data_IF_040369864251
#
_entry.id   IF_040369864251
#
_cell.length_a   1.000
_cell.length_b   1.000
_cell.length_c   1.000
_cell.angle_alpha   90.00
_cell.angle_beta   90.00
_cell.angle_gamma   90.00
#
_symmetry.space_group_name_H-M   'P 1'
#
loop_
_entity.id
_entity.type
_entity.pdbx_description
1 polymer ?
#
# COMPACT_ATOMS: atom_id res chain seq x y z
N UNK A 1 -17.93 33.08 -48.04
CA UNK A 1 -18.40 33.96 -47.45
C UNK A 1 -17.74 34.48 -46.52
N UNK A 2 -16.15 34.52 -46.85
CA UNK A 2 -15.50 36.13 -46.66
C UNK A 2 -15.83 36.78 -44.86
N UNK A 3 -15.07 37.20 -44.15
CA UNK A 3 -13.95 38.14 -44.46
C UNK A 3 -12.99 38.34 -43.03
N UNK A 4 -11.95 37.71 -43.22
CA UNK A 4 -11.22 38.76 -42.53
C UNK A 4 -10.51 40.21 -42.80
N UNK A 5 -9.63 41.22 -41.95
CA UNK A 5 -8.79 41.10 -41.55
C UNK A 5 -8.84 41.68 -39.94
N UNK A 6 -7.15 41.61 -39.35
CA UNK A 6 -6.06 43.23 -39.54
C UNK A 6 -6.12 43.98 -38.62
N UNK A 7 -4.98 44.77 -37.78
CA UNK A 7 -4.79 45.72 -37.66
C UNK A 7 -3.73 45.34 -36.32
N UNK A 8 -2.42 45.77 -35.74
CA UNK A 8 -1.21 45.92 -36.60
C UNK A 8 -1.15 47.20 -35.81
N UNK A 9 -0.39 47.41 -34.74
CA UNK A 9 0.64 48.80 -34.79
C UNK A 9 1.81 48.65 -33.71
N UNK A 10 2.80 48.59 -34.46
CA UNK A 10 4.16 49.18 -33.83
C UNK A 10 4.18 51.10 -33.88
N UNK A 11 4.80 51.37 -32.69
CA UNK A 11 5.57 52.25 -32.68
C UNK A 11 6.82 51.86 -31.20
N UNK A 12 7.98 51.92 -31.46
CA UNK A 12 9.73 53.09 -31.82
C UNK A 12 9.60 53.97 -30.88
N UNK A 13 11.19 53.70 -29.82
CA UNK A 13 11.94 53.97 -29.87
C UNK A 13 12.50 55.88 -30.05
N UNK A 14 13.51 56.04 -29.23
CA UNK A 14 13.68 57.35 -29.05
C UNK A 14 14.53 57.53 -27.83
N UNK A 15 16.02 56.99 -27.46
CA UNK A 15 17.36 57.59 -27.78
C UNK A 15 17.25 59.30 -27.16
N UNK A 16 18.01 59.46 -25.61
CA UNK A 16 18.56 60.51 -25.60
C UNK A 16 19.90 60.88 -24.68
N UNK A 17 20.62 61.32 -25.95
CA UNK A 17 22.37 61.97 -25.19
C UNK A 17 22.32 62.88 -23.90
N UNK A 18 23.45 62.50 -23.11
CA UNK A 18 23.91 64.23 -23.13
C UNK A 18 24.44 64.26 -20.88
N UNK A 19 25.64 64.33 -20.71
CA UNK A 19 26.52 65.10 -20.69
C UNK A 19 27.69 64.34 -19.42
N UNK A 20 28.98 64.35 -20.06
CA UNK A 20 30.03 64.72 -18.82
C UNK A 20 29.67 65.95 -18.01
N UNK A 21 30.08 66.10 -16.71
CA UNK A 21 31.19 66.67 -15.99
C UNK A 21 32.19 66.03 -15.12
N UNK A 22 33.56 65.84 -15.20
CA UNK A 22 34.78 65.80 -14.45
C UNK A 22 34.40 66.79 -13.00
N UNK A 23 34.92 66.66 -12.19
CA UNK A 23 35.66 67.76 -11.40
C UNK A 23 36.38 66.77 -9.92
N UNK A 24 37.97 66.64 -9.74
CA UNK A 24 38.33 66.74 -8.88
C UNK A 24 38.06 65.74 -7.26
N UNK A 25 39.61 64.96 -7.40
CA UNK A 25 39.83 64.21 -5.96
C UNK A 25 39.92 65.36 -5.24
N UNK A 26 40.50 65.06 -3.92
CA UNK A 26 41.61 65.18 -3.49
C UNK A 26 41.88 63.77 -2.29
N UNK A 27 43.34 63.30 -2.79
CA UNK A 27 43.87 62.64 -1.85
C UNK A 27 44.03 62.46 -0.14
N UNK A 28 43.25 61.33 0.42
CA UNK A 28 43.24 61.32 1.49
C UNK A 28 44.01 59.78 1.87
N UNK A 29 44.79 59.75 2.63
CA UNK A 29 46.02 58.98 2.51
C UNK A 29 45.30 58.01 4.54
N UNK A 30 45.26 57.04 3.62
CA UNK A 30 44.69 55.89 4.85
C UNK A 30 46.01 55.12 5.61
N UNK A 31 45.90 55.09 6.18
CA UNK A 31 47.03 54.66 7.49
C UNK A 31 45.80 52.75 7.61
N UNK A 32 46.94 51.97 7.10
CA UNK A 32 46.79 50.76 7.02
C UNK A 32 46.59 50.04 8.46
N UNK A 33 45.30 49.67 8.68
CA UNK A 33 45.15 48.81 9.75
C UNK A 33 44.82 47.02 9.04
N UNK A 34 46.10 46.74 9.54
CA UNK A 34 45.74 45.17 8.96
C UNK A 34 44.84 44.12 10.16
N UNK A 35 43.85 44.47 10.27
CA UNK A 35 42.97 43.29 10.65
C UNK A 35 43.34 42.07 10.15
N UNK A 36 44.27 41.21 11.03
CA UNK A 36 44.07 39.80 11.14
C UNK A 36 42.48 39.23 11.01
N UNK A 37 42.13 38.81 10.27
CA UNK A 37 40.44 38.35 10.58
C UNK A 37 41.15 36.75 10.90
N UNK A 38 40.64 36.52 12.35
CA UNK A 38 40.62 35.33 13.02
C UNK A 38 39.35 34.71 12.38
N UNK A 39 39.60 33.68 11.26
CA UNK A 39 39.04 32.65 10.49
C UNK A 39 38.16 32.01 11.89
N UNK A 40 37.08 32.30 12.80
CA UNK A 40 36.44 31.36 13.57
C UNK A 40 35.84 30.16 12.78
N UNK A 41 36.83 29.18 12.69
CA UNK A 41 36.39 27.64 12.38
C UNK A 41 35.38 27.08 13.29
N UNK A 42 33.79 27.32 12.26
CA UNK A 42 32.75 26.94 13.38
C UNK A 42 33.41 25.04 13.50
N UNK A 43 33.32 24.91 14.37
CA UNK A 43 32.69 23.67 14.99
C UNK A 43 32.40 22.58 14.13
N UNK A 44 32.22 21.67 13.18
CA UNK A 44 31.43 20.94 12.26
C UNK A 44 30.90 19.86 13.76
N UNK A 45 29.58 20.21 13.73
CA UNK A 45 28.99 19.75 14.28
C UNK A 45 29.13 18.06 13.80
N UNK A 46 29.87 17.63 14.16
CA UNK A 46 29.42 15.91 13.98
C UNK A 46 28.55 15.33 14.55
N UNK A 47 27.36 15.49 14.06
CA UNK A 47 25.93 14.66 14.53
C UNK A 47 26.28 13.61 14.66
N UNK A 48 26.34 13.05 16.41
CA UNK A 48 25.93 11.46 16.82
C UNK A 48 25.35 11.06 15.93
N UNK A 49 25.85 10.83 15.12
CA UNK A 49 24.76 9.39 14.39
C UNK A 49 25.18 8.29 15.39
N UNK A 50 23.74 8.36 15.83
CA UNK A 50 23.29 7.08 16.37
C UNK A 50 23.14 5.91 15.42
N UNK A 51 24.29 4.90 15.95
CA UNK A 51 24.12 3.77 14.78
C UNK A 51 22.88 3.20 14.82
N UNK A 52 22.51 3.12 13.58
CA UNK A 52 21.17 2.13 12.99
C UNK A 52 21.08 1.09 13.58
N UNK A 53 20.22 0.12 14.17
CA UNK A 53 19.75 -1.10 14.12
C UNK A 53 18.87 -1.76 13.30
N UNK A 54 18.33 -2.93 13.63
CA UNK A 54 17.05 -3.69 13.12
C UNK A 54 17.41 -3.75 11.17
N UNK A 55 16.23 -3.39 10.67
CA UNK A 55 15.60 -3.23 9.16
C UNK A 55 15.86 -2.45 8.61
N UNK A 56 16.25 -1.08 9.29
CA UNK A 56 16.79 0.27 8.42
C UNK A 56 18.73 0.23 8.28
N UNK A 57 19.42 -0.51 9.60
CA UNK A 57 20.95 -0.90 9.43
C UNK A 57 20.60 -1.86 7.96
N UNK A 58 20.08 -3.11 8.04
CA UNK A 58 20.10 -3.85 6.68
C UNK A 58 19.64 -3.36 5.50
N UNK A 59 18.77 -2.19 5.57
CA UNK A 59 18.95 -1.58 4.55
C UNK A 59 19.60 -0.64 3.98
N UNK A 60 20.45 0.07 4.83
CA UNK A 60 21.69 0.58 4.88
C UNK A 60 22.42 0.58 4.34
N UNK A 61 22.94 -0.92 4.72
CA UNK A 61 24.23 -1.46 4.21
C UNK A 61 24.41 -2.56 2.85
N UNK A 62 22.75 -2.74 2.90
CA UNK A 62 22.56 -3.29 1.07
C UNK A 62 21.99 -2.62 0.25
N UNK A 63 21.58 -1.38 0.54
CA UNK A 63 20.73 -0.60 -0.54
C UNK A 63 19.60 -0.94 -1.16
N UNK A 64 18.95 -2.05 -0.49
CA UNK A 64 17.98 -3.00 -0.77
C UNK A 64 16.87 -2.99 -0.08
N UNK A 65 15.33 -2.81 -0.21
CA UNK A 65 14.22 -3.50 0.37
C UNK A 65 13.75 -4.60 0.08
N UNK A 66 13.19 -5.68 0.36
CA UNK A 66 12.54 -6.63 -0.23
C UNK A 66 11.32 -6.64 0.05
N UNK A 67 10.30 -6.69 -0.59
CA UNK A 67 8.94 -6.18 -0.49
C UNK A 67 8.19 -8.33 -0.83
N UNK A 68 7.52 -8.16 0.37
CA UNK A 68 7.17 -9.66 0.33
C UNK A 68 5.72 -9.39 -0.62
N UNK A 69 5.33 -10.17 -1.89
CA UNK A 69 3.91 -10.05 -2.20
C UNK A 69 3.38 -11.44 -2.50
N UNK A 70 2.10 -11.05 -2.59
CA UNK A 70 1.08 -12.20 -3.49
C UNK A 70 0.95 -12.35 -4.90
N UNK A 71 1.05 -13.41 -4.96
CA UNK A 71 0.52 -13.48 -6.92
C UNK A 71 -0.73 -13.77 -6.95
N UNK A 72 -0.91 -13.96 -6.37
CA UNK A 72 -2.98 -14.11 -6.73
C UNK A 72 -4.03 -13.30 -5.20
N UNK A 73 -3.73 -12.03 -5.24
CA UNK A 73 -4.88 -11.71 -4.05
C UNK A 73 -4.98 -10.15 -4.55
N UNK A 74 -5.58 -10.46 -5.67
CA UNK A 74 -6.10 -8.86 -6.40
C UNK A 74 -7.51 -8.35 -5.36
N UNK A 75 -7.62 -7.34 -5.73
CA UNK A 75 -6.69 -6.04 -6.12
C UNK A 75 -5.83 -5.66 -5.05
N UNK A 76 -5.25 -6.42 -4.12
CA UNK A 76 -3.66 -5.53 -3.16
C UNK A 76 -2.74 -6.20 -3.39
N UNK A 77 -2.26 -7.13 -3.78
CA UNK A 77 -0.72 -7.75 -4.41
C UNK A 77 -1.29 -8.89 -5.62
N UNK A 78 -0.86 -8.83 -6.93
CA UNK A 78 -1.12 -9.83 -7.87
C UNK A 78 -0.26 -10.01 -9.31
N UNK A 79 0.10 -11.08 -9.63
CA UNK A 79 0.67 -10.26 -11.02
C UNK A 79 -0.21 -10.24 -12.35
N UNK A 80 0.14 -9.18 -12.92
CA UNK A 80 -0.57 -8.60 -13.84
C UNK A 80 -0.37 -9.30 -15.08
N UNK A 81 -1.13 -9.24 -16.27
CA UNK A 81 -0.70 -10.07 -17.41
C UNK A 81 0.73 -10.33 -17.83
N UNK A 82 1.64 -9.09 -17.67
CA UNK A 82 3.18 -8.90 -18.01
C UNK A 82 3.92 -10.11 -16.90
N UNK A 83 3.32 -10.33 -16.06
CA UNK A 83 3.84 -11.13 -14.65
C UNK A 83 4.27 -10.54 -13.75
N UNK A 84 4.17 -8.84 -13.44
CA UNK A 84 5.04 -8.03 -13.05
C UNK A 84 3.55 -7.77 -11.71
N UNK A 85 4.66 -7.79 -10.35
CA UNK A 85 3.79 -7.58 -9.61
C UNK A 85 3.13 -6.17 -9.21
N UNK A 86 2.20 -6.41 -8.92
CA UNK A 86 0.86 -4.89 -8.59
C UNK A 86 0.03 -4.98 -7.86
N UNK A 87 -0.26 -3.74 -6.91
CA UNK A 87 -1.93 -3.78 -6.60
C UNK A 87 -1.72 -2.68 -5.30
N UNK A 88 -3.12 -2.67 -4.94
CA UNK A 88 -2.99 -1.61 -3.97
C UNK A 88 -2.23 -1.53 -2.92
N UNK A 89 -1.67 -2.87 -1.65
CA UNK A 89 -0.49 -2.93 -0.83
C UNK A 89 0.86 -2.54 -1.46
N UNK A 90 1.00 -2.92 -2.48
CA UNK A 90 2.18 -2.57 -3.56
C UNK A 90 2.96 -1.35 -3.53
N UNK A 91 1.10 -0.53 -4.61
CA UNK A 91 1.57 0.93 -4.23
C UNK A 91 2.09 1.32 -2.87
N UNK A 92 0.90 1.20 -1.86
CA UNK A 92 1.67 1.26 -0.36
C UNK A 92 2.92 1.30 -0.15
N UNK A 93 3.27 -0.11 -0.19
CA UNK A 93 4.62 -0.14 0.44
C UNK A 93 5.76 0.81 -0.70
N UNK A 94 5.77 1.01 -1.58
CA UNK A 94 6.47 1.73 -2.63
C UNK A 94 6.39 3.25 -1.51
N UNK A 95 5.67 3.70 -1.14
CA UNK A 95 5.59 4.84 -0.90
C UNK A 95 6.29 4.78 0.63
N UNK A 96 6.69 3.87 1.18
CA UNK A 96 7.08 3.19 2.06
C UNK A 96 8.53 3.23 1.87
N UNK A 97 9.12 2.43 0.85
CA UNK A 97 10.45 2.60 0.13
C UNK A 97 10.91 4.40 -0.45
N UNK A 98 10.28 5.16 -0.72
CA UNK A 98 9.99 6.32 -0.62
C UNK A 98 10.83 7.04 0.49
N UNK A 99 10.04 7.10 1.98
CA UNK A 99 10.30 7.40 3.21
C UNK A 99 11.76 6.95 3.79
N UNK A 100 11.36 5.61 3.07
CA UNK A 100 13.38 4.85 4.00
C UNK A 100 14.37 5.51 3.15
N UNK A 101 14.00 5.67 1.90
CA UNK A 101 15.06 6.36 0.91
C UNK A 101 15.43 7.77 1.20
N UNK A 102 14.34 8.41 1.63
CA UNK A 102 13.98 9.77 2.16
C UNK A 102 14.98 9.95 3.78
N UNK A 103 14.57 9.19 4.46
CA UNK A 103 15.00 8.62 5.95
C UNK A 103 16.65 8.43 5.80
N UNK A 104 17.27 7.71 4.58
CA UNK A 104 18.64 7.34 4.81
C UNK A 104 19.30 8.23 4.24
N UNK A 105 18.69 9.41 3.24
CA UNK A 105 19.73 10.23 2.61
C UNK A 105 20.73 9.32 1.42
N UNK A 106 19.79 8.37 0.34
CA UNK A 106 20.16 7.08 -0.24
C UNK A 106 19.54 6.94 -1.16
N UNK A 107 19.53 6.29 -2.24
CA UNK A 107 18.93 5.43 -3.58
C UNK A 107 18.79 4.40 -2.84
N UNK A 108 17.39 3.87 -2.78
CA UNK A 108 17.16 2.17 -2.50
C UNK A 108 16.29 1.81 -3.84
N UNK A 109 16.67 0.54 -3.41
CA UNK A 109 16.06 -0.25 -4.87
C UNK A 109 15.35 -1.22 -4.28
N UNK A 110 14.17 -1.90 -4.88
CA UNK A 110 13.32 -2.50 -4.33
C UNK A 110 13.68 -3.90 -4.98
N UNK A 111 13.24 -5.19 -4.34
CA UNK A 111 13.53 -6.51 -4.34
C UNK A 111 12.40 -7.45 -4.39
N UNK A 112 11.45 -7.76 -5.42
CA UNK A 112 10.17 -8.46 -4.97
C UNK A 112 10.46 -9.65 -4.34
N UNK A 113 9.99 -10.28 -3.43
CA UNK A 113 9.75 -11.91 -3.29
C UNK A 113 8.20 -12.47 -3.19
N UNK A 114 8.16 -12.87 -3.61
CA UNK A 114 6.47 -14.04 -3.45
C UNK A 114 6.79 -14.63 -2.15
N UNK A 115 4.90 -14.42 -1.95
CA UNK A 115 5.01 -15.20 -0.59
C UNK A 115 4.08 -15.88 -0.84
N UNK A 116 3.71 -16.65 0.32
CA UNK A 116 2.26 -17.21 0.30
C UNK A 116 2.02 -17.25 1.80
N UNK A 117 0.34 -17.26 1.82
CA UNK A 117 -0.28 -17.00 3.59
C UNK A 117 0.05 -18.33 4.30
N UNK A 118 0.79 -18.95 4.25
CA UNK A 118 1.75 -19.67 5.33
C UNK A 118 2.92 -19.47 5.44
N UNK A 119 3.60 -18.84 4.23
CA UNK A 119 5.03 -18.67 4.67
C UNK A 119 5.46 -17.49 5.20
N UNK A 120 4.66 -16.12 4.77
CA UNK A 120 4.77 -14.81 5.16
C UNK A 120 4.99 -14.36 6.05
N UNK A 121 4.55 -15.12 7.42
CA UNK A 121 5.17 -14.86 8.96
C UNK A 121 7.03 -15.29 9.19
N UNK A 122 7.02 -16.25 8.77
CA UNK A 122 8.37 -16.54 8.55
C UNK A 122 9.27 -15.75 8.07
N UNK A 123 8.96 -15.91 6.87
CA UNK A 123 9.83 -14.71 5.35
C UNK A 123 10.00 -12.96 6.69
N UNK A 124 8.98 -13.57 6.99
CA UNK A 124 9.25 -11.75 7.62
C UNK A 124 10.35 -11.84 9.24
N UNK A 125 9.63 -12.50 10.12
CA UNK A 125 10.75 -12.82 11.23
C UNK A 125 12.06 -13.16 11.16
N UNK A 126 12.73 -13.33 9.96
CA UNK A 126 13.83 -14.29 9.65
C UNK A 126 14.48 -12.65 9.43
N UNK A 127 14.08 -11.87 8.61
CA UNK A 127 13.99 -10.98 7.92
C UNK A 127 14.17 -11.14 6.48
N UNK A 128 14.50 -12.26 5.73
CA UNK A 128 14.07 -12.32 4.20
C UNK A 128 13.21 -11.76 3.64
N UNK A 129 12.04 -11.45 4.18
CA UNK A 129 11.19 -9.93 3.66
C UNK A 129 11.09 -9.12 4.71
N UNK A 130 11.04 -7.63 3.95
CA UNK A 130 11.64 -6.28 5.01
C UNK A 130 10.25 -5.87 5.47
N UNK A 131 8.96 -5.89 4.07
CA UNK A 131 7.74 -5.62 4.25
C UNK A 131 7.07 -6.41 3.54
N UNK A 132 5.99 -6.67 4.46
CA UNK A 132 5.00 -7.87 3.41
C UNK A 132 3.81 -7.04 2.77
N UNK A 133 3.79 -7.01 1.83
CA UNK A 133 2.82 -5.82 0.73
C UNK A 133 1.04 -6.68 0.32
N UNK A 134 0.91 -7.61 1.10
CA UNK A 134 -0.19 -8.20 0.69
C UNK A 134 -1.67 -7.73 1.36
N UNK A 135 -2.63 -8.49 1.52
CA UNK A 135 -3.84 -8.41 2.54
C UNK A 135 -3.88 -9.36 3.41
N UNK A 136 -2.89 -9.08 4.29
CA UNK A 136 -2.73 -9.53 5.98
C UNK A 136 -3.65 -8.98 6.99
N UNK A 137 -4.38 -9.74 7.62
CA UNK A 137 -5.19 -9.12 8.83
C UNK A 137 -4.36 -9.43 10.04
N UNK A 138 -4.74 -7.60 10.25
CA UNK A 138 -3.91 -7.07 11.47
C UNK A 138 -4.79 -7.66 12.94
N UNK A 139 -4.39 -8.42 13.45
CA UNK A 139 -5.23 -9.22 14.82
C UNK A 139 -4.13 -9.31 15.52
N UNK A 140 -4.66 -9.39 16.73
CA UNK A 140 -4.47 -9.23 18.50
C UNK A 140 -3.07 -10.31 17.98
N UNK A 141 -3.71 -11.94 17.83
CA UNK A 141 -2.70 -12.61 17.81
C UNK A 141 -1.77 -12.91 16.69
N UNK A 142 -1.92 -11.98 15.83
CA UNK A 142 -0.27 -11.85 14.62
C UNK A 142 0.80 -10.63 15.05
N UNK A 143 -0.22 -10.08 16.43
CA UNK A 143 0.65 -8.63 16.98
C UNK A 143 1.62 -9.45 17.93
N UNK A 144 1.39 -10.47 18.20
CA UNK A 144 2.18 -11.18 19.38
C UNK A 144 4.01 -11.67 18.45
N UNK A 145 3.32 -11.85 16.96
CA UNK A 145 4.78 -12.68 16.52
C UNK A 145 5.46 -11.17 15.49
N UNK A 146 4.85 -10.63 14.81
CA UNK A 146 4.87 -9.24 14.02
C UNK A 146 4.22 -7.48 14.26
N UNK A 147 4.95 -7.15 13.55
CA UNK A 147 4.18 -5.97 13.67
C UNK A 147 3.72 -5.30 12.12
N UNK A 148 2.52 -3.93 12.32
CA UNK A 148 1.77 -3.71 11.23
C UNK A 148 1.93 -2.45 11.37
N UNK A 149 1.42 -1.72 9.91
CA UNK A 149 1.40 -0.26 9.78
C UNK A 149 0.05 0.10 10.20
N UNK A 150 -0.26 1.19 10.18
CA UNK A 150 -1.60 1.67 10.52
C UNK A 150 -2.95 1.13 9.43
N UNK A 151 -3.84 0.97 9.76
CA UNK A 151 -5.01 0.34 8.83
C UNK A 151 -5.08 1.02 7.52
N UNK A 152 -4.86 -0.35 6.31
CA UNK A 152 -5.08 0.04 5.11
C UNK A 152 -6.07 0.13 4.46
N UNK A 153 -7.10 -1.16 4.99
CA UNK A 153 -8.55 -0.77 4.45
C UNK A 153 -9.12 -2.27 5.52
N UNK A 154 -10.27 -2.00 5.04
CA UNK A 154 -11.36 -2.35 6.11
C UNK A 154 -12.23 -3.83 4.99
N UNK A 155 -12.24 -4.57 5.70
CA UNK A 155 -12.95 -5.73 4.53
C UNK A 155 -13.98 -7.12 5.76
N UNK A 156 -14.48 -7.95 5.29
CA UNK A 156 -15.16 -8.88 6.30
C UNK A 156 -15.46 -10.30 5.41
N UNK A 157 -15.72 -11.47 5.87
CA UNK A 157 -16.18 -12.72 5.43
C UNK A 157 -16.95 -12.86 4.82
N UNK A 158 -17.15 -13.25 3.60
CA UNK A 158 -18.50 -13.61 2.38
C UNK A 158 -17.87 -15.06 1.95
N UNK A 159 -19.12 -15.27 1.39
CA UNK A 159 -18.87 -16.54 0.75
C UNK A 159 -18.68 -16.09 -1.11
N UNK A 160 -18.54 -16.73 -1.55
CA UNK A 160 -18.40 -17.13 -2.80
C UNK A 160 -18.89 -18.82 -3.31
N UNK A 161 -19.73 -18.38 -3.99
CA UNK A 161 -20.67 -19.54 -4.33
C UNK A 161 -20.53 -19.61 -5.99
N UNK A 162 -21.42 -21.34 -6.87
CA UNK A 162 -21.65 -21.29 -8.01
C UNK A 162 -23.05 -20.45 -8.12
N UNK A 163 -23.27 -19.50 -9.46
CA UNK A 163 -25.16 -19.33 -9.43
C UNK A 163 -25.87 -20.24 -9.74
N UNK A 164 -26.83 -20.13 -9.05
CA UNK A 164 -27.99 -21.39 -9.40
C UNK A 164 -27.47 -22.12 -7.86
N UNK A 165 -26.55 -22.19 -7.13
CA UNK A 165 -26.04 -23.22 -6.09
C UNK A 165 -27.57 -23.62 -5.16
N UNK A 166 -28.35 -22.59 -4.80
CA UNK A 166 -28.96 -21.80 -3.50
C UNK A 166 -28.65 -21.59 -2.38
N UNK A 167 -27.14 -21.15 -2.67
CA UNK A 167 -26.89 -20.90 -1.33
C UNK A 167 -27.14 -19.26 -1.24
N UNK A 168 -27.31 -18.92 0.14
CA UNK A 168 -27.70 -17.27 -0.08
C UNK A 168 -26.99 -17.14 1.38
N UNK A 169 -26.92 -17.97 2.34
CA UNK A 169 -26.22 -17.18 3.84
C UNK A 169 -25.21 -18.67 4.01
N UNK A 170 -24.39 -18.45 5.09
CA UNK A 170 -23.81 -19.45 6.13
C UNK A 170 -24.88 -20.89 6.50
N UNK A 171 -26.28 -20.61 6.98
CA UNK A 171 -27.18 -21.59 7.10
C UNK A 171 -27.51 -22.54 6.08
N UNK A 172 -27.34 -22.08 4.94
CA UNK A 172 -27.36 -23.19 3.66
C UNK A 172 -26.73 -23.92 3.78
N UNK A 173 -25.28 -23.88 4.07
CA UNK A 173 -24.18 -24.93 4.11
C UNK A 173 -24.27 -25.94 5.17
N UNK A 174 -25.56 -26.54 5.88
CA UNK A 174 -25.79 -27.56 5.90
C UNK A 174 -25.21 -28.90 4.94
N UNK A 175 -24.39 -29.95 5.82
CA UNK A 175 -23.87 -31.00 4.81
C UNK A 175 -23.55 -30.98 3.49
N UNK A 176 -22.76 -29.29 3.08
CA UNK A 176 -21.98 -28.82 2.10
C UNK A 176 -20.15 -28.83 2.34
N UNK A 177 -19.65 -28.50 1.54
CA UNK A 177 -18.09 -28.37 1.82
C UNK A 177 -17.72 -27.02 1.19
N UNK A 178 -17.39 -26.46 1.80
CA UNK A 178 -16.29 -25.21 1.91
C UNK A 178 -15.32 -25.16 1.58
N UNK A 179 -14.38 -24.87 0.72
CA UNK A 179 -13.02 -24.57 0.81
C UNK A 179 -12.29 -23.70 1.50
N UNK A 180 -11.47 -23.56 2.13
CA UNK A 180 -10.65 -22.62 2.94
C UNK A 180 -9.37 -22.40 2.62
N UNK A 181 -8.75 -21.35 2.04
CA UNK A 181 -7.45 -21.08 2.24
C UNK A 181 -6.19 -21.16 3.63
N UNK A 182 -5.35 -22.23 3.72
CA UNK A 182 -4.69 -22.14 4.70
C UNK A 182 -3.66 -21.31 5.17
N UNK A 183 -3.43 -20.50 6.34
CA UNK A 183 -2.75 -19.80 6.77
C UNK A 183 -3.34 -18.33 6.67
N UNK A 184 -4.57 -18.22 6.72
CA UNK A 184 -5.61 -17.29 6.70
C UNK A 184 -6.61 -17.12 8.06
N UNK A 185 -6.85 -16.78 8.40
CA UNK A 185 -7.52 -16.18 9.53
C UNK A 185 -9.24 -17.35 9.13
N UNK A 186 -9.63 -17.12 8.13
CA UNK A 186 -10.80 -18.50 8.08
C UNK A 186 -10.02 -19.27 8.16
N UNK A 187 -8.59 -20.12 7.94
CA UNK A 187 -9.00 -21.40 8.51
C UNK A 187 -9.54 -22.04 9.61
N UNK A 188 -9.62 -21.27 10.73
CA UNK A 188 -10.01 -20.95 11.80
C UNK A 188 -11.61 -20.18 12.57
N UNK A 189 -11.58 -19.39 11.71
CA UNK A 189 -12.80 -18.82 12.00
C UNK A 189 -14.00 -19.46 11.64
N UNK A 190 -14.17 -19.90 10.24
CA UNK A 190 -14.91 -20.88 9.56
C UNK A 190 -15.19 -22.00 10.41
N UNK A 191 -14.49 -22.82 10.69
CA UNK A 191 -14.87 -24.44 11.60
C UNK A 191 -15.48 -23.57 12.83
N UNK A 192 -15.20 -22.75 13.77
CA UNK A 192 -15.15 -21.85 14.85
C UNK A 192 -16.88 -21.78 14.23
N UNK A 193 -16.94 -20.70 14.00
CA UNK A 193 -18.57 -19.89 13.51
C UNK A 193 -19.38 -21.50 13.24
N UNK A 194 -19.19 -22.66 12.35
CA UNK A 194 -19.91 -23.69 12.10
C UNK A 194 -20.50 -24.33 13.21
N UNK A 195 -19.14 -24.94 14.29
CA UNK A 195 -19.44 -25.31 15.47
C UNK A 195 -20.52 -24.29 16.38
N UNK A 196 -20.11 -23.52 16.44
CA UNK A 196 -20.95 -21.82 17.23
C UNK A 196 -22.66 -22.57 16.96
N UNK A 197 -22.77 -22.72 15.83
CA UNK A 197 -24.25 -22.92 14.81
C UNK A 197 -24.52 -23.97 14.85
N UNK A 198 -23.79 -25.29 15.33
CA UNK A 198 -24.30 -26.52 15.40
C UNK A 198 -24.62 -26.81 13.54
N UNK A 199 -23.91 -26.61 12.82
CA UNK A 199 -23.78 -26.75 11.17
C UNK A 199 -22.80 -27.64 10.80
N UNK A 200 -23.62 -28.90 10.23
CA UNK A 200 -22.34 -30.34 9.70
C UNK A 200 -22.31 -29.52 8.11
N UNK A 201 -20.51 -28.81 8.39
CA UNK A 201 -20.25 -28.30 7.39
C UNK A 201 -18.75 -29.17 7.04
N UNK A 202 -18.50 -29.95 6.20
CA UNK A 202 -17.00 -30.38 5.29
C UNK A 202 -16.44 -29.30 4.81
N UNK A 203 -15.16 -28.97 5.08
CA UNK A 203 -14.41 -28.30 5.20
C UNK A 203 -13.01 -28.97 3.96
N UNK A 204 -12.89 -28.48 3.27
CA UNK A 204 -11.12 -28.69 2.16
C UNK A 204 -10.15 -27.40 2.39
N UNK A 205 -9.19 -27.54 2.48
CA UNK A 205 -8.22 -26.88 2.60
C UNK A 205 -7.11 -26.59 1.11
N UNK A 206 -7.09 -25.36 0.76
CA UNK A 206 -6.24 -24.92 -0.47
C UNK A 206 -5.12 -24.41 0.33
N UNK A 207 -3.55 -24.30 -0.66
CA UNK A 207 -2.53 -23.84 -0.40
C UNK A 207 -2.49 -22.30 -0.18
N UNK A 208 -3.32 -22.04 -1.59
CA UNK A 208 -3.32 -20.11 -1.82
C UNK A 208 -4.98 -19.71 -2.24
N UNK A 209 -5.43 -18.65 -2.20
CA UNK A 209 -7.07 -18.12 -3.02
C UNK A 209 -6.57 -18.49 -4.56
N UNK A 210 -5.80 -18.86 -5.03
CA UNK A 210 -6.17 -19.32 -6.49
C UNK A 210 -6.73 -20.94 -6.79
N UNK A 211 -5.95 -21.85 -5.89
CA UNK A 211 -6.22 -23.56 -5.46
C UNK A 211 -7.48 -23.50 -4.79
N UNK A 212 -7.99 -22.59 -4.10
CA UNK A 212 -9.21 -22.54 -3.07
C UNK A 212 -10.47 -22.59 -4.49
N UNK A 213 -9.91 -20.80 -5.41
CA UNK A 213 -10.93 -21.00 -6.63
C UNK A 213 -11.18 -22.06 -6.99
N UNK A 214 -10.24 -22.27 -7.68
CA UNK A 214 -10.48 -23.84 -8.59
C UNK A 214 -10.98 -24.77 -8.13
N UNK A 215 -10.57 -25.10 -6.58
CA UNK A 215 -11.56 -26.31 -5.45
C UNK A 215 -13.26 -26.03 -6.07
N UNK A 216 -13.45 -24.55 -6.20
CA UNK A 216 -14.46 -23.97 -6.30
C UNK A 216 -15.25 -24.61 -7.60
N UNK A 217 -14.50 -24.17 -8.28
CA UNK A 217 -14.67 -24.10 -10.16
C UNK A 217 -14.80 -25.35 -10.75
N UNK A 218 -13.62 -26.14 -9.79
CA UNK A 218 -14.25 -27.81 -10.14
C UNK A 218 -15.63 -28.32 -9.87
N UNK A 219 -15.81 -27.88 -9.27
CA UNK A 219 -17.17 -28.38 -8.18
C UNK A 219 -16.95 -29.55 -6.70
N UNK A 220 -15.58 -29.55 -6.67
CA UNK A 220 -15.15 -29.85 -5.61
C UNK A 220 -15.37 -29.99 -4.15
N UNK A 221 -15.88 -28.35 -4.33
CA UNK A 221 -16.43 -27.46 -3.18
C UNK A 221 -17.60 -27.05 -2.97
N UNK A 222 -18.65 -26.40 -2.39
CA UNK A 222 -20.15 -25.97 -2.92
C UNK A 222 -20.03 -24.32 -2.37
N UNK A 223 -18.87 -23.73 -1.59
CA UNK A 223 -18.56 -22.32 -1.59
C UNK A 223 -16.96 -22.23 -1.25
N UNK A 224 -16.44 -21.35 -1.10
CA UNK A 224 -15.46 -20.56 -0.75
C UNK A 224 -15.59 -19.39 -0.23
N UNK A 225 -14.82 -19.39 1.28
CA UNK A 225 -15.17 -18.50 2.27
C UNK A 225 -13.81 -17.64 2.30
N UNK A 226 -14.09 -16.50 2.35
CA UNK A 226 -12.73 -15.22 2.20
C UNK A 226 -13.51 -13.94 2.37
N UNK A 227 -12.47 -13.03 2.48
CA UNK A 227 -12.77 -11.56 2.75
C UNK A 227 -13.67 -10.67 1.38
N UNK A 228 -14.67 -10.46 1.18
CA UNK A 228 -15.38 -9.67 0.05
C UNK A 228 -14.70 -9.16 -1.21
N UNK A 229 -13.42 -7.94 -0.67
CA UNK A 229 -13.26 -7.62 -1.48
C UNK A 229 -12.03 -8.28 -2.39
N UNK A 230 -11.59 -9.65 -2.17
CA UNK A 230 -10.54 -10.17 -2.18
C UNK A 230 -11.81 -11.06 -3.62
N UNK A 231 -12.80 -11.53 -2.62
CA UNK A 231 -13.54 -12.25 -3.96
C UNK A 231 -14.20 -11.57 -4.96
N UNK A 232 -14.62 -10.16 -5.01
CA UNK A 232 -14.59 -9.36 -6.06
C UNK A 232 -13.79 -9.08 -6.98
N UNK A 233 -12.50 -9.05 -6.15
CA UNK A 233 -11.46 -8.75 -6.83
C UNK A 233 -10.22 -10.16 -7.47
N UNK A 234 -11.03 -11.33 -7.16
CA UNK A 234 -11.10 -12.82 -7.88
C UNK A 234 -11.82 -12.85 -9.16
N UNK A 235 -13.03 -12.23 -8.97
CA UNK A 235 -14.46 -12.36 -9.90
C UNK A 235 -13.62 -11.26 -11.00
N UNK A 236 -13.30 -10.58 -11.06
CA UNK A 236 -12.64 -9.17 -11.55
C UNK A 236 -11.55 -9.72 -12.49
N UNK A 237 -10.71 -10.02 -11.70
CA UNK A 237 -9.70 -10.47 -12.82
C UNK A 237 -10.03 -11.56 -13.63
N UNK A 238 -10.38 -12.58 -12.97
CA UNK A 238 -10.85 -14.22 -13.94
C UNK A 238 -12.24 -13.43 -15.10
N UNK A 239 -12.77 -12.90 -14.42
CA UNK A 239 -13.52 -12.30 -15.59
C UNK A 239 -15.14 -13.17 -15.47
N UNK A 240 -15.10 -13.77 -13.92
CA UNK A 240 -15.64 -15.41 -13.63
C UNK A 240 -17.22 -14.71 -12.90
N UNK A 241 -17.74 -13.03 -13.25
CA UNK A 241 -19.04 -13.14 -12.37
C UNK A 241 -19.98 -13.77 -13.07
N UNK A 242 -20.24 -13.93 -14.46
CA UNK A 242 -21.80 -14.83 -15.04
C UNK A 242 -21.59 -16.44 -14.42
N UNK A 243 -20.60 -17.05 -14.13
CA UNK A 243 -20.42 -18.29 -13.23
C UNK A 243 -20.98 -18.19 -11.56
N UNK A 244 -20.34 -16.67 -11.35
CA UNK A 244 -20.39 -17.13 -9.46
C UNK A 244 -20.89 -15.81 -9.05
N UNK A 245 -20.97 -15.73 -7.65
CA UNK A 245 -21.11 -15.08 -6.92
C UNK A 245 -21.14 -14.86 -5.29
N UNK A 246 -20.57 -13.62 -5.25
CA UNK A 246 -19.90 -13.21 -3.10
C UNK A 246 -21.73 -13.21 -2.83
N UNK A 247 -21.98 -14.00 -1.45
CA UNK A 247 -23.44 -14.01 -1.15
C UNK A 247 -23.45 -13.89 0.35
N UNK A 248 -24.50 -13.37 0.99
CA UNK A 248 -24.21 -14.02 2.64
C UNK A 248 -24.06 -12.70 3.52
N UNK A 249 -24.34 -12.83 4.49
CA UNK A 249 -24.10 -11.57 5.51
C UNK A 249 -22.33 -11.89 5.78
N UNK A 250 -22.27 -10.80 6.28
CA UNK A 250 -20.49 -10.80 6.80
C UNK A 250 -20.48 -11.79 7.95
N UNK A 251 -19.47 -12.64 8.16
CA UNK A 251 -19.36 -13.71 8.51
C UNK A 251 -18.18 -13.29 9.74
N UNK A 252 -17.58 -12.51 9.85
CA UNK A 252 -16.26 -11.65 10.54
C UNK A 252 -15.88 -10.33 10.00
N UNK A 253 -15.72 -9.44 10.42
CA UNK A 253 -14.46 -8.30 9.98
C UNK A 253 -13.19 -8.34 10.37
N UNK A 254 -12.48 -7.36 9.61
CA UNK A 254 -10.94 -7.98 9.78
C UNK A 254 -10.32 -6.12 8.88
N UNK A 255 -9.29 -6.04 9.87
CA UNK A 255 -8.91 -4.54 9.10
C UNK A 255 -7.24 -5.14 8.37
N UNK A 256 -6.95 -4.75 7.16
CA UNK A 256 -5.90 -5.02 6.67
C UNK A 256 -4.67 -4.20 6.67
N UNK A 257 -3.56 -4.55 7.34
CA UNK A 257 -2.63 -3.74 7.39
C UNK A 257 -0.97 -3.85 7.01
N UNK A 258 -0.07 -3.38 6.04
CA UNK A 258 1.41 -3.99 5.98
C UNK A 258 2.05 -4.43 7.42
N UNK A 259 2.58 -5.77 6.98
CA UNK A 259 3.15 -6.68 8.02
C UNK A 259 4.93 -6.32 7.90
N UNK A 260 5.56 -5.82 9.23
CA UNK A 260 6.74 -6.33 9.17
C UNK A 260 7.50 -6.73 10.54
N UNK A 261 8.89 -6.66 10.31
CA UNK A 261 9.66 -7.32 11.99
C UNK A 261 9.05 -6.70 12.96
N UNK A 262 8.62 -7.46 14.04
CA UNK A 262 8.17 -7.13 15.55
C UNK A 262 9.78 -6.66 16.06
N UNK A 263 9.32 -5.69 16.99
CA UNK A 263 10.88 -5.25 17.84
C UNK A 263 11.57 -4.08 17.31
N UNK A 264 11.17 -3.51 16.14
CA UNK A 264 12.11 -2.78 15.34
C UNK A 264 11.73 -1.28 15.18
N UNK A 265 11.53 -0.65 16.02
CA UNK A 265 10.74 0.50 16.71
C UNK A 265 11.23 1.66 15.51
N UNK A 266 12.66 2.02 14.73
CA UNK A 266 12.88 2.53 14.32
C UNK A 266 12.33 2.67 12.52
N UNK A 267 12.52 1.49 12.11
CA UNK A 267 11.72 1.07 11.09
C UNK A 267 10.14 1.00 10.79
N UNK A 268 9.08 0.73 12.24
CA UNK A 268 8.17 1.36 12.25
C UNK A 268 7.51 2.48 12.42
N UNK A 269 8.67 3.65 13.20
CA UNK A 269 8.46 5.11 13.13
C UNK A 269 8.34 5.09 11.54
N UNK A 270 9.44 4.62 10.49
CA UNK A 270 9.43 5.26 8.90
C UNK A 270 8.14 5.06 8.60
N UNK A 271 7.83 3.55 8.84
CA UNK A 271 6.33 3.31 8.26
C UNK A 271 4.86 4.07 8.47
N UNK A 272 5.12 4.14 9.60
CA UNK A 272 4.10 5.59 10.30
C UNK A 272 4.29 7.09 9.39
N UNK A 273 5.55 7.34 9.66
CA UNK A 273 5.23 8.48 8.68
C UNK A 273 5.63 8.44 7.33
N UNK A 274 5.23 7.17 6.57
CA UNK A 274 4.56 7.31 5.37
C UNK A 274 2.93 7.19 5.34
N UNK A 275 2.42 6.39 5.79
CA UNK A 275 1.33 6.41 6.19
C UNK A 275 0.80 8.36 6.48
N UNK A 276 0.95 8.84 7.54
CA UNK A 276 0.48 10.08 7.95
C UNK A 276 0.89 10.84 6.76
N UNK A 277 1.75 10.30 5.76
CA UNK A 277 1.92 11.73 4.52
C UNK A 277 0.94 11.34 3.58
N UNK A 278 0.79 9.79 3.67
CA UNK A 278 -0.08 9.50 2.07
C UNK A 278 -1.78 9.78 2.69
N UNK A 279 -2.01 10.17 4.06
CA UNK A 279 -2.88 10.28 4.13
C UNK A 279 -3.22 12.00 4.13
N UNK A 280 -2.34 12.74 4.46
CA UNK A 280 -1.98 14.37 4.77
C UNK A 280 -1.80 14.91 3.95
N UNK A 281 -1.60 14.27 2.73
CA UNK A 281 -1.06 14.12 0.63
C UNK A 281 -2.78 14.00 -0.12
N UNK A 282 -3.39 13.54 0.83
CA UNK A 282 -4.64 12.54 0.28
C UNK A 282 -4.20 11.38 -1.06
N UNK A 283 -3.05 11.29 -1.26
CA UNK A 283 -2.38 10.14 -1.93
C UNK A 283 -3.09 8.86 -1.56
N UNK A 284 -3.12 8.51 -0.55
CA UNK A 284 -3.97 7.30 -0.17
C UNK A 284 -5.45 7.46 -0.83
N UNK A 285 -5.83 8.49 -0.87
CA UNK A 285 -7.13 8.57 -1.74
C UNK A 285 -7.05 8.25 -3.46
N UNK A 286 -5.88 8.84 -3.59
CA UNK A 286 -5.83 8.39 -5.52
C UNK A 286 -5.16 6.95 -5.48
N UNK A 287 -4.43 6.84 -4.35
CA UNK A 287 -4.34 4.86 -4.71
C UNK A 287 -5.39 4.14 -4.50
N UNK A 288 -6.13 4.30 -3.70
CA UNK A 288 -7.29 3.56 -3.65
C UNK A 288 -8.26 4.16 -4.82
N UNK A 289 -8.67 4.99 -5.22
CA UNK A 289 -9.80 4.91 -6.21
C UNK A 289 -8.61 4.78 -7.46
N UNK A 290 -7.84 4.60 -7.72
CA UNK A 290 -7.00 3.72 -8.74
C UNK A 290 -7.52 1.93 -8.87
N UNK A 291 -7.36 1.24 -7.96
CA UNK A 291 -7.49 -0.29 -7.62
C UNK A 291 -8.35 -0.50 -7.18
N UNK A 292 -9.84 0.75 -6.65
CA UNK A 292 -11.42 0.06 -6.53
C UNK A 292 -12.24 0.48 -7.13
N UNK A 293 -11.69 1.64 -8.09
CA UNK A 293 -13.08 2.52 -8.56
C UNK A 293 -12.50 2.63 -10.25
N UNK A 294 -11.49 2.55 -10.46
CA UNK A 294 -11.20 2.11 -11.90
C UNK A 294 -10.25 0.86 -12.38
N UNK A 295 -10.70 0.31 -13.77
CA UNK A 295 -10.32 -0.57 -14.25
C UNK A 295 -8.77 -1.50 -14.03
N UNK A 296 -9.13 -2.55 -13.59
CA UNK A 296 -8.21 -3.78 -13.11
C UNK A 296 -7.03 -3.60 -14.35
N UNK A 297 -5.80 -4.61 -14.39
CA UNK A 297 -4.90 -4.53 -15.42
C UNK A 297 -6.10 -5.69 -16.76
N UNK A 298 -7.06 -6.47 -16.17
CA UNK A 298 -8.06 -7.80 -16.08
C UNK A 298 -9.14 -6.53 -17.43
N UNK A 299 -9.28 -4.97 -17.51
CA UNK A 299 -10.22 -4.37 -17.68
C UNK A 299 -11.54 -4.02 -16.97
N UNK A 300 -11.50 -5.10 -16.06
CA UNK A 300 -12.76 -4.70 -15.16
C UNK A 300 -13.08 -3.93 -14.02
N UNK A 301 -14.06 -3.26 -13.87
CA UNK A 301 -14.05 -2.61 -12.14
C UNK A 301 -14.22 -3.03 -11.56
N UNK A 302 -13.81 -2.98 -9.86
CA UNK A 302 -14.73 -3.16 -8.73
C UNK A 302 -15.74 -1.90 -8.87
N UNK A 303 -15.69 -1.14 -8.54
CA UNK A 303 -16.83 -0.17 -8.58
C UNK A 303 -17.24 -0.11 -6.85
N UNK A 304 -16.20 -0.11 -6.08
CA UNK A 304 -16.23 -0.10 -4.62
C UNK A 304 -15.63 1.03 -4.49
N UNK A 305 -16.95 2.10 -4.05
CA UNK A 305 -16.57 3.21 -3.36
C UNK A 305 -15.54 3.19 -1.90
N UNK A 306 -14.75 3.76 -1.19
CA UNK A 306 -14.57 3.90 -0.35
C UNK A 306 -15.61 4.35 0.84
N UNK A 307 -15.57 2.96 1.98
CA UNK A 307 -16.52 2.99 3.27
C UNK A 307 -16.17 4.61 4.18
N UNK A 308 -17.42 4.89 4.77
CA UNK A 308 -17.40 5.98 5.37
C UNK A 308 -16.40 5.36 6.98
N UNK A 309 -16.07 4.08 7.05
CA UNK A 309 -15.50 3.78 8.44
C UNK A 309 -14.23 3.70 7.83
N UNK A 310 -13.43 3.21 6.54
CA UNK A 310 -11.88 3.34 6.27
C UNK A 310 -11.77 4.75 5.96
N UNK A 311 -12.57 5.56 5.56
CA UNK A 311 -12.54 7.18 5.28
C UNK A 311 -11.97 7.71 6.86
N UNK A 312 -12.51 7.42 8.01
CA UNK A 312 -12.80 8.05 9.18
C UNK A 312 -11.36 7.33 9.86
N UNK A 313 -11.26 6.01 9.35
CA UNK A 313 -9.18 5.61 9.45
C UNK A 313 -8.51 6.44 8.73
N UNK A 314 -8.78 6.66 8.16
CA UNK A 314 -7.96 7.98 7.21
C UNK A 314 -7.75 9.31 7.72
N UNK A 315 -9.03 9.75 8.31
CA UNK A 315 -8.60 11.01 8.68
C UNK A 315 -8.28 11.11 10.20
N UNK A 316 -8.18 10.07 10.67
CA UNK A 316 -7.48 9.66 12.47
C UNK A 316 -5.54 9.54 11.90
N UNK A 317 -5.65 9.27 10.72
CA UNK A 317 -4.15 9.17 10.15
C UNK A 317 -3.44 10.52 9.66
N UNK A 318 -4.41 11.22 9.55
CA UNK A 318 -4.55 12.67 8.85
C UNK A 318 -4.59 12.93 7.66
N UNK A 319 -5.67 12.43 7.49
CA UNK A 319 -6.23 12.50 5.97
C UNK A 319 -7.74 14.04 6.21
N UNK A 320 -7.17 15.05 5.14
CA UNK A 320 -7.80 16.21 5.72
C UNK A 320 -9.45 15.89 5.54
N UNK A 321 -10.23 17.22 6.23
CA UNK A 321 -11.53 17.37 5.94
C UNK A 321 -12.02 17.93 4.84
N UNK A 322 -12.32 17.40 4.15
CA UNK A 322 -13.39 18.49 2.90
C UNK A 322 -14.07 19.65 3.61
#
# INVERSE_FOLDING_TARGET
>A
MNISPAGGTRIRDQSGRGLLRCWLLPALIAMGMTGTALAQSQPSRSAFEIPRTGTLKKITDSGIVRLGYRENSPPFAFLDPNKKPVGYSLDLCEIVVEEIAAELGKDIHTAYRPVTPENRFELVTSGEVDLECGSTTNSADRRKAVAFSPTMFVTGTKLLVRRGSGILNFRDLADKTIVLTRGTVHEEAIPRLARRQNLPIKFVFAADHNASFQILADGKADAFANDDVQLYGMLADRKAASDFRVTGDFLTYADYALMFRKDDPEFAEVVDRAFRRLAGSREIVAIYERWFEKPLPSGVRLNLPMSPHLEELFRVQGLPVD
#
